data_IF_679721882607
#
_entry.id   IF_679721882607
#
_cell.length_a   1.000
_cell.length_b   1.000
_cell.length_c   1.000
_cell.angle_alpha   90.00
_cell.angle_beta   90.00
_cell.angle_gamma   90.00
#
_symmetry.space_group_name_H-M   'P 1'
#
loop_
_entity.id
_entity.type
_entity.pdbx_description
1 polymer ?
#
# COMPACT_ATOMS: atom_id res chain seq x y z
N UNK A 1 17.77 7.16 5.60
CA UNK A 1 16.74 7.54 4.74
C UNK A 1 16.38 9.22 4.80
N UNK A 2 16.18 9.79 3.87
CA UNK A 2 16.28 11.30 3.82
C UNK A 2 14.75 11.73 4.86
N UNK A 3 15.06 12.69 5.69
CA UNK A 3 13.52 12.85 6.73
C UNK A 3 12.22 13.61 5.22
N UNK A 4 12.81 13.78 4.30
CA UNK A 4 12.09 14.24 3.34
C UNK A 4 11.65 13.47 1.94
N UNK A 5 11.99 12.27 1.90
CA UNK A 5 11.95 11.07 1.21
C UNK A 5 9.97 11.07 1.08
N UNK A 6 9.82 11.33 -0.16
CA UNK A 6 8.10 10.79 -0.02
C UNK A 6 7.78 9.17 -0.15
N UNK A 7 6.84 9.31 1.04
CA UNK A 7 6.58 7.82 1.41
C UNK A 7 5.05 7.74 0.78
N UNK A 8 4.58 6.57 0.00
CA UNK A 8 3.56 6.15 0.18
C UNK A 8 3.20 5.01 1.31
N UNK A 9 1.60 5.32 2.30
CA UNK A 9 1.51 4.21 2.47
C UNK A 9 -0.13 3.40 2.33
N UNK A 10 0.18 2.35 1.52
CA UNK A 10 -0.91 1.83 1.03
C UNK A 10 -1.76 1.34 2.54
N UNK A 11 -2.98 1.12 2.49
CA UNK A 11 -3.49 1.12 3.56
C UNK A 11 -3.76 1.81 4.84
N UNK A 12 -3.23 3.31 4.75
CA UNK A 12 -3.19 4.15 5.82
C UNK A 12 -3.58 4.32 7.29
N UNK A 13 -4.99 3.73 6.59
CA UNK A 13 -6.35 4.18 7.39
C UNK A 13 -6.34 2.97 8.33
N UNK A 14 -5.60 1.42 7.93
CA UNK A 14 -5.59 0.12 8.66
C UNK A 14 -5.21 0.12 10.09
N UNK A 15 -4.75 -0.60 10.74
CA UNK A 15 -4.42 -1.11 12.09
C UNK A 15 -2.69 -0.86 11.66
N UNK A 16 -2.47 -1.80 10.56
CA UNK A 16 -1.13 -1.82 10.38
C UNK A 16 -0.02 -0.61 9.83
N UNK A 17 -1.26 -0.23 8.98
CA UNK A 17 -0.72 1.09 8.28
C UNK A 17 -0.62 2.60 9.22
N UNK A 18 -2.02 2.58 10.05
CA UNK A 18 -1.96 4.01 11.13
C UNK A 18 -1.02 4.07 11.73
N UNK A 19 -0.29 2.57 12.72
CA UNK A 19 0.67 2.48 13.44
C UNK A 19 2.10 2.88 12.83
N UNK A 20 2.32 2.43 11.57
CA UNK A 20 3.22 2.63 10.79
C UNK A 20 3.62 4.60 10.86
N UNK A 21 2.58 4.95 10.31
CA UNK A 21 2.44 6.66 9.88
C UNK A 21 2.64 7.09 11.03
N UNK A 22 1.84 6.86 12.40
CA UNK A 22 2.27 7.73 13.61
C UNK A 22 3.62 7.34 14.15
N UNK A 23 4.40 6.35 13.56
CA UNK A 23 5.74 5.90 14.22
C UNK A 23 6.80 6.55 13.45
N UNK A 24 6.65 6.73 11.78
CA UNK A 24 7.09 7.85 11.06
C UNK A 24 6.92 9.52 11.02
N UNK A 25 5.82 9.72 11.90
CA UNK A 25 5.15 10.89 12.05
C UNK A 25 6.35 11.60 13.48
N UNK A 26 6.15 10.64 14.39
CA UNK A 26 7.00 11.06 15.31
C UNK A 26 8.59 10.95 15.55
N UNK A 27 8.87 10.44 13.84
CA UNK A 27 10.64 10.19 13.51
C UNK A 27 10.96 11.39 13.18
N UNK A 28 9.85 12.08 13.24
CA UNK A 28 10.35 13.64 11.77
C UNK A 28 10.33 13.48 10.15
N UNK A 29 9.55 12.48 10.24
CA UNK A 29 9.14 12.33 8.39
C UNK A 29 7.80 13.12 8.33
N UNK A 30 8.15 13.71 6.99
CA UNK A 30 6.48 14.80 7.17
C UNK A 30 5.89 14.59 5.48
N UNK A 31 7.04 13.81 4.78
CA UNK A 31 6.49 14.07 3.04
C UNK A 31 5.63 12.51 2.51
N UNK A 32 4.25 12.39 3.16
CA UNK A 32 3.53 11.53 3.02
C UNK A 32 2.46 11.91 2.13
N UNK A 33 2.15 10.64 0.94
CA UNK A 33 1.23 10.65 -0.05
C UNK A 33 0.49 9.38 0.52
N UNK A 34 -0.75 9.92 0.68
CA UNK A 34 -2.06 8.96 1.00
C UNK A 34 -2.97 8.60 -0.41
N UNK A 35 -3.48 7.87 -0.18
CA UNK A 35 -4.73 7.81 -0.91
C UNK A 35 -5.89 6.78 -0.10
N UNK A 36 -7.41 7.24 -0.14
CA UNK A 36 -8.22 5.77 0.17
C UNK A 36 -8.86 5.27 -0.64
N UNK A 37 -9.53 4.34 -0.85
CA UNK A 37 -9.81 3.16 -1.58
C UNK A 37 -10.56 3.80 -2.71
N UNK A 38 -11.38 5.07 -2.44
CA UNK A 38 -12.38 5.65 -3.64
C UNK A 38 -11.63 6.57 -3.69
N UNK A 39 -10.51 6.41 -4.14
CA UNK A 39 -9.55 7.60 -4.76
C UNK A 39 -9.02 6.78 -5.68
N UNK A 40 -8.40 5.64 -5.04
CA UNK A 40 -7.27 4.52 -6.05
C UNK A 40 -7.43 3.37 -4.84
N UNK A 41 -8.55 2.73 -6.11
CA UNK A 41 -8.52 1.01 -6.34
C UNK A 41 -7.42 0.53 -6.54
N UNK A 42 -6.74 -0.26 -5.70
CA UNK A 42 -5.39 -0.66 -5.90
C UNK A 42 -5.62 -2.24 -6.82
N UNK A 43 -6.62 -2.52 -7.06
CA UNK A 43 -6.84 -3.89 -7.67
C UNK A 43 -6.95 -3.42 -9.58
N UNK A 44 -7.23 -2.01 -9.56
CA UNK A 44 -6.98 -1.72 -10.94
C UNK A 44 -5.39 -1.11 -11.15
N UNK A 45 -4.78 -2.46 -12.01
CA UNK A 45 -3.66 -2.27 -12.60
C UNK A 45 -3.23 -0.34 -13.37
N UNK A 46 -4.35 -0.22 -14.26
CA UNK A 46 -3.70 1.67 -15.06
C UNK A 46 -3.81 2.53 -13.65
N UNK A 47 -4.78 2.32 -13.15
CA UNK A 47 -5.06 3.36 -11.88
C UNK A 47 -3.60 3.63 -11.12
N UNK A 48 -3.33 2.06 -10.54
CA UNK A 48 -2.21 1.97 -9.65
C UNK A 48 -1.31 2.63 -10.68
N UNK A 49 -0.83 2.20 -11.59
CA UNK A 49 0.78 2.62 -12.56
C UNK A 49 0.31 4.06 -12.64
N UNK A 50 -1.04 4.94 -13.36
CA UNK A 50 -1.04 6.26 -13.48
C UNK A 50 -0.35 7.17 -11.91
N UNK A 51 -0.78 6.78 -10.64
CA UNK A 51 -0.58 7.03 -9.45
C UNK A 51 1.20 6.51 -9.12
N UNK A 52 1.65 5.90 -9.39
CA UNK A 52 2.79 5.95 -9.12
C UNK A 52 3.60 6.27 -10.26
N UNK A 53 3.45 6.87 -11.28
CA UNK A 53 3.85 7.53 -12.52
C UNK A 53 3.87 9.02 -12.26
N UNK A 54 2.84 9.35 -11.23
CA UNK A 54 2.10 10.88 -11.25
C UNK A 54 2.91 11.47 -9.79
N UNK A 55 3.32 10.21 -8.83
CA UNK A 55 3.92 10.71 -7.53
C UNK A 55 5.04 10.11 -7.06
N UNK A 56 5.61 9.28 -7.91
CA UNK A 56 7.34 8.97 -7.29
C UNK A 56 7.14 8.82 -6.56
N UNK A 57 6.83 7.50 -5.49
CA UNK A 57 7.32 7.42 -4.12
C UNK A 57 8.80 6.77 -4.28
N UNK A 58 9.75 7.32 -3.42
CA UNK A 58 10.96 6.94 -3.07
C UNK A 58 10.64 5.58 -1.99
N UNK A 59 9.64 5.87 -0.91
CA UNK A 59 9.44 4.62 0.33
C UNK A 59 8.15 4.12 -0.30
N UNK A 60 7.90 2.64 -0.24
CA UNK A 60 6.56 1.95 0.03
C UNK A 60 6.20 1.20 1.02
N UNK A 61 4.84 1.37 1.50
CA UNK A 61 4.51 0.32 2.82
C UNK A 61 3.35 0.07 2.10
N UNK A 62 3.58 -1.36 1.80
CA UNK A 62 2.06 -2.29 1.59
C UNK A 62 1.50 -2.91 3.06
N UNK A 63 0.72 -1.95 3.37
CA UNK A 63 -0.59 -2.47 4.42
C UNK A 63 -1.50 -2.84 3.93
N UNK A 64 -2.12 -2.28 2.47
CA UNK A 64 -3.30 -2.63 1.77
C UNK A 64 -3.56 -4.40 1.71
N UNK A 65 -4.49 -4.86 2.29
CA UNK A 65 -5.13 -5.82 1.81
C UNK A 65 -6.68 -6.01 2.46
N UNK A 66 -7.25 -7.44 1.61
CA UNK A 66 -8.64 -7.72 2.05
C UNK A 66 -8.22 -8.54 2.85
N UNK A 67 -9.11 -7.97 3.82
CA UNK A 67 -9.09 -8.53 5.06
C UNK A 67 -10.22 -8.67 5.75
N UNK A 68 -10.50 -9.74 6.86
CA UNK A 68 -11.87 -10.58 7.51
C UNK A 68 -11.51 -11.22 7.95
N UNK A 69 -12.64 -11.30 8.97
CA UNK A 69 -13.05 -13.10 10.33
C UNK A 69 -12.65 -13.96 9.34
N UNK A 70 -13.10 -15.01 10.11
CA UNK A 70 -13.01 -16.25 9.70
C UNK A 70 -14.58 -17.05 9.04
N UNK A 71 -15.18 -16.34 9.29
CA UNK A 71 -16.40 -16.35 8.25
C UNK A 71 -16.41 -15.38 6.88
N UNK A 72 -15.67 -14.28 6.97
CA UNK A 72 -15.63 -13.73 5.58
C UNK A 72 -14.68 -14.42 4.94
N UNK A 73 -13.67 -15.14 5.04
CA UNK A 73 -12.93 -15.89 4.54
C UNK A 73 -13.26 -17.03 3.69
N UNK A 74 -13.95 -17.79 4.70
CA UNK A 74 -14.74 -18.91 4.53
C UNK A 74 -15.93 -19.10 3.39
N UNK A 75 -16.42 -17.44 3.16
CA UNK A 75 -17.85 -17.20 2.48
C UNK A 75 -17.06 -16.99 1.21
N UNK A 76 -16.24 -16.03 1.44
CA UNK A 76 -15.52 -14.96 -0.18
C UNK A 76 -13.91 -15.80 -0.62
N UNK A 77 -13.44 -17.13 -0.13
CA UNK A 77 -12.42 -17.22 -0.72
C UNK A 77 -11.22 -16.95 -1.69
N UNK A 78 -12.11 -16.79 -3.01
CA UNK A 78 -11.54 -16.48 -4.60
C UNK A 78 -11.39 -14.66 -4.38
N UNK A 79 -11.94 -14.03 -3.79
CA UNK A 79 -12.60 -12.72 -3.57
C UNK A 79 -11.21 -12.43 -2.81
N UNK A 80 -11.20 -13.06 -1.46
CA UNK A 80 -9.71 -12.63 -1.25
C UNK A 80 -8.62 -12.79 -1.90
N UNK A 81 -7.68 -14.02 -2.49
CA UNK A 81 -7.30 -13.99 -2.93
C UNK A 81 -6.71 -13.83 -4.35
N UNK A 82 -7.55 -13.12 -4.87
CA UNK A 82 -7.24 -12.46 -6.21
C UNK A 82 -7.24 -11.43 -6.02
N UNK A 83 -8.29 -10.33 -5.25
CA UNK A 83 -7.99 -8.79 -4.63
C UNK A 83 -6.51 -8.69 -3.92
N UNK A 84 -5.98 -9.63 -3.13
CA UNK A 84 -4.87 -9.41 -2.68
C UNK A 84 -3.52 -9.80 -3.38
N UNK A 85 -3.72 -10.81 -4.40
CA UNK A 85 -3.24 -10.99 -5.31
C UNK A 85 -2.77 -9.50 -6.23
N UNK A 86 -3.79 -9.01 -6.65
CA UNK A 86 -3.88 -7.65 -7.65
C UNK A 86 -3.38 -6.74 -7.29
N UNK A 87 -3.75 -6.47 -5.71
CA UNK A 87 -3.05 -5.41 -4.77
C UNK A 87 -1.74 -5.44 -4.96
N UNK A 88 -0.94 -6.39 -4.59
CA UNK A 88 0.37 -6.96 -4.33
C UNK A 88 1.22 -6.43 -5.58
N UNK A 89 0.63 -7.35 -6.60
CA UNK A 89 1.26 -7.65 -8.12
C UNK A 89 1.16 -6.42 -8.27
N UNK A 90 0.70 -5.25 -8.60
CA UNK A 90 0.22 -3.63 -9.17
C UNK A 90 1.08 -2.87 -8.58
N UNK A 91 0.91 -3.02 -6.98
CA UNK A 91 1.78 -2.15 -6.26
C UNK A 91 3.15 -2.51 -6.19
N UNK A 92 3.83 -3.63 -6.23
CA UNK A 92 4.92 -4.14 -6.32
C UNK A 92 5.35 -3.73 -7.99
N UNK A 93 4.85 -3.96 -8.54
CA UNK A 93 5.31 -3.77 -9.92
C UNK A 93 5.14 -2.25 -10.54
N UNK A 94 4.56 -1.27 -9.90
CA UNK A 94 4.77 0.03 -9.87
C UNK A 94 5.60 0.76 -9.12
N UNK A 95 5.97 -0.23 -8.11
CA UNK A 95 7.13 0.47 -7.69
C UNK A 95 8.15 0.05 -8.00
N UNK A 96 8.50 -0.95 -9.02
CA UNK A 96 9.66 -1.11 -9.27
C UNK A 96 9.55 -0.25 -10.67
N UNK A 97 9.04 -0.27 -11.53
CA UNK A 97 8.81 0.44 -12.78
C UNK A 97 9.14 2.11 -12.42
N UNK A 98 8.74 2.22 -11.43
CA UNK A 98 9.07 3.95 -11.00
C UNK A 98 10.25 4.93 -10.20
N UNK A 99 10.79 3.43 -9.95
CA UNK A 99 12.54 3.46 -9.11
C UNK A 99 11.77 3.87 -7.56
N UNK A 100 10.90 3.49 -6.68
CA UNK A 100 11.06 3.44 -5.54
C UNK A 100 12.61 2.72 -5.00
N UNK A 101 13.00 2.91 -4.26
CA UNK A 101 14.32 2.53 -3.61
C UNK A 101 14.04 1.91 -2.83
N UNK A 102 12.40 1.60 -2.33
CA UNK A 102 12.39 0.19 -0.63
C UNK A 102 11.29 0.37 -0.83
N UNK A 103 10.59 -0.97 -0.43
CA UNK A 103 9.59 -0.94 -0.27
C UNK A 103 9.45 -2.36 0.43
N UNK A 104 8.44 -2.34 1.36
CA UNK A 104 7.98 -3.01 2.46
C UNK A 104 6.65 -3.16 2.57
N UNK A 105 6.25 -4.88 2.36
CA UNK A 105 4.98 -5.57 2.53
C UNK A 105 5.15 -6.34 3.61
N UNK A 106 3.63 -5.83 3.97
CA UNK A 106 2.95 -6.61 4.97
C UNK A 106 2.34 -8.14 5.04
N UNK A 107 2.62 -9.22 5.17
CA UNK A 107 2.35 -10.55 4.90
C UNK A 107 2.02 -10.99 6.16
N UNK A 108 0.94 -12.07 6.37
CA UNK A 108 0.14 -12.61 7.24
C UNK A 108 0.88 -13.73 7.64
N UNK A 109 1.35 -14.38 9.15
CA UNK A 109 1.68 -15.55 9.17
C UNK A 109 0.18 -16.51 9.22
#
# INVERSE_FOLDING_TARGET
MEKSSKIYIAGHRGMAGSAIRRRLEAAGYDNFIDRNHNDLDLTDQAATHAFFEAEHPHIVVLAAARVGGILANATYPADFILDNLKIQTNVIEAAWRTGTIKLMFLGSA
#
